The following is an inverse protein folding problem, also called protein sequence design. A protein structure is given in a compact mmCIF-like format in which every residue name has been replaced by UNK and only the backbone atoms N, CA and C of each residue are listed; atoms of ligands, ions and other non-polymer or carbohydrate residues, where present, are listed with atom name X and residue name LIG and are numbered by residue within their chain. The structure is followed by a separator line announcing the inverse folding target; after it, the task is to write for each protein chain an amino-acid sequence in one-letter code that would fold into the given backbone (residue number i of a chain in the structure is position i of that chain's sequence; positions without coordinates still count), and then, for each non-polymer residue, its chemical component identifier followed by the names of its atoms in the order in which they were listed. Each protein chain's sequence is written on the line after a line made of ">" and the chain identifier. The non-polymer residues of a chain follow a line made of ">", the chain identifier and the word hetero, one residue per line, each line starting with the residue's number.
data_IF_593671549017
#
_entry.id   IF_593671549017
#
_cell.length_a   1.000
_cell.length_b   1.000
_cell.length_c   1.000
_cell.angle_alpha   90.00
_cell.angle_beta   90.00
_cell.angle_gamma   90.00
#
_symmetry.space_group_name_H-M   'P 1'
#
loop_
_entity.id
_entity.type
_entity.pdbx_description
1 polymer ?
#
# COMPACT_ATOMS: atom_id res chain seq x y z
N UNK A 1 -23.22 10.27 11.67
CA UNK A 1 -21.55 9.98 10.80
C UNK A 1 -20.37 10.65 11.95
N UNK A 2 -19.81 9.70 13.04
CA UNK A 2 -18.93 9.73 13.70
C UNK A 2 -17.68 9.45 13.31
N UNK A 3 -16.81 9.96 12.71
CA UNK A 3 -15.32 9.21 11.76
C UNK A 3 -14.60 9.94 13.29
N UNK A 4 -14.96 9.97 15.11
CA UNK A 4 -13.74 10.38 15.61
C UNK A 4 -12.98 9.74 16.08
N UNK A 5 -12.54 8.87 15.41
CA UNK A 5 -11.49 7.78 16.63
C UNK A 5 -10.27 7.80 15.78
N UNK A 6 -9.70 8.80 15.32
CA UNK A 6 -8.57 8.60 14.70
C UNK A 6 -7.52 7.64 15.45
N UNK A 7 -7.27 6.41 15.02
CA UNK A 7 -6.16 5.67 15.02
C UNK A 7 -5.38 6.06 13.69
N UNK A 8 -3.81 6.81 13.60
CA UNK A 8 -3.02 6.62 12.68
C UNK A 8 -2.93 5.68 11.72
N UNK A 9 -3.68 4.92 11.62
CA UNK A 9 -3.99 3.70 10.55
C UNK A 9 -5.17 4.32 9.65
N UNK A 10 -6.22 4.94 9.47
CA UNK A 10 -7.43 5.49 9.15
C UNK A 10 -7.10 6.26 7.70
N UNK A 11 -6.01 7.36 8.08
CA UNK A 11 -5.70 8.13 7.55
C UNK A 11 -5.47 7.95 5.94
N UNK A 12 -4.60 6.83 5.82
CA UNK A 12 -4.03 6.44 3.89
C UNK A 12 -5.61 6.22 3.43
N UNK A 13 -6.14 5.43 4.13
CA UNK A 13 -7.86 5.02 3.77
C UNK A 13 -8.64 5.74 3.55
N UNK A 14 -8.89 6.72 4.00
CA UNK A 14 -9.74 7.94 4.09
C UNK A 14 -9.24 8.83 2.69
N UNK A 15 -7.71 8.80 2.29
CA UNK A 15 -7.52 9.37 1.06
C UNK A 15 -7.27 8.54 -0.05
N UNK A 16 -7.62 7.63 -0.03
CA UNK A 16 -7.97 6.08 -1.07
C UNK A 16 -9.03 6.51 -1.32
N UNK A 17 -10.12 6.28 -0.57
CA UNK A 17 -11.65 6.41 -0.71
C UNK A 17 -12.13 8.30 -1.27
N UNK A 18 -11.44 8.85 -1.11
CA UNK A 18 -11.56 10.26 -1.56
C UNK A 18 -10.92 10.13 -3.03
N UNK A 19 -9.82 10.01 -3.33
CA UNK A 19 -9.61 9.72 -4.59
C UNK A 19 -10.41 8.78 -5.47
N UNK A 20 -11.15 7.73 -4.81
CA UNK A 20 -11.76 6.99 -5.54
C UNK A 20 -13.29 7.64 -6.07
N UNK A 21 -13.94 8.46 -4.89
CA UNK A 21 -14.85 9.58 -5.31
C UNK A 21 -14.09 10.13 -6.40
N UNK A 22 -13.45 11.13 -6.63
CA UNK A 22 -12.49 11.63 -7.53
C UNK A 22 -12.61 10.95 -9.41
N UNK A 23 -12.30 9.65 -8.80
CA UNK A 23 -12.80 8.94 -9.92
C UNK A 23 -13.46 8.52 -10.96
N UNK A 24 -14.42 8.33 -9.80
CA UNK A 24 -16.10 8.10 -10.27
C UNK A 24 -16.95 9.88 -10.75
N UNK A 25 -16.18 10.51 -10.61
CA UNK A 25 -17.00 11.86 -10.45
C UNK A 25 -18.31 11.51 -12.16
N UNK A 26 -19.17 12.20 -11.29
CA UNK A 26 -20.23 12.46 -12.52
C UNK A 26 -19.99 13.18 -13.53
N UNK A 27 -19.15 14.39 -13.73
CA UNK A 27 -19.03 14.77 -14.75
C UNK A 27 -17.65 13.97 -15.74
N UNK A 28 -17.42 13.58 -16.83
CA UNK A 28 -16.35 12.87 -17.28
C UNK A 28 -15.17 13.83 -17.07
N UNK A 29 -14.86 15.04 -17.51
CA UNK A 29 -13.93 15.64 -17.59
C UNK A 29 -13.56 16.64 -16.15
N UNK A 30 -14.15 15.90 -15.06
CA UNK A 30 -13.60 16.38 -13.55
C UNK A 30 -12.95 15.32 -13.32
N UNK A 31 -12.75 13.81 -13.78
CA UNK A 31 -12.46 12.89 -13.39
C UNK A 31 -11.08 13.04 -13.43
N UNK A 32 -9.48 12.69 -12.47
CA UNK A 32 -7.99 12.59 -12.54
C UNK A 32 -8.37 11.71 -13.88
N UNK A 33 -6.91 12.28 -14.72
CA UNK A 33 -6.25 11.60 -15.56
C UNK A 33 -5.52 10.56 -14.60
N UNK A 34 -5.09 9.08 -15.33
CA UNK A 34 -5.14 7.79 -15.20
C UNK A 34 -3.47 8.13 -14.12
N UNK A 35 -2.55 9.32 -14.85
CA UNK A 35 -0.80 9.56 -14.21
C UNK A 35 -1.35 10.17 -13.04
N UNK A 36 -2.53 11.54 -12.90
CA UNK A 36 -2.47 12.30 -11.49
C UNK A 36 -2.80 10.90 -10.39
N UNK A 37 -3.88 9.74 -10.93
CA UNK A 37 -4.20 8.92 -10.14
C UNK A 37 -2.80 8.05 -9.29
N UNK A 38 -2.41 7.80 -10.59
CA UNK A 38 -0.95 7.60 -9.89
C UNK A 38 0.13 7.72 -9.20
N UNK A 39 0.07 9.01 -9.37
CA UNK A 39 1.30 10.00 -8.42
C UNK A 39 0.24 10.05 -7.03
N UNK A 40 -1.03 10.16 -6.82
CA UNK A 40 -2.04 10.47 -5.64
C UNK A 40 -2.14 9.23 -4.99
N UNK A 41 -1.47 7.71 -5.67
CA UNK A 41 -1.71 6.60 -5.08
C UNK A 41 0.04 6.30 -4.37
N UNK A 42 0.73 6.51 -4.97
CA UNK A 42 1.98 7.20 -4.26
C UNK A 42 2.50 8.19 -3.25
N UNK A 43 1.88 8.82 -3.34
CA UNK A 43 1.93 9.94 -2.16
C UNK A 43 0.94 9.28 -1.10
N UNK A 44 0.10 9.07 -0.92
CA UNK A 44 -0.55 7.81 -0.14
C UNK A 44 0.12 7.04 0.69
N UNK A 45 0.91 6.17 -0.75
CA UNK A 45 1.62 5.46 0.05
C UNK A 45 2.86 5.55 0.85
N UNK A 46 3.62 6.39 0.88
CA UNK A 46 4.83 7.41 1.49
C UNK A 46 3.88 7.81 2.86
N UNK A 47 2.91 9.02 2.68
CA UNK A 47 2.33 9.00 4.23
C UNK A 47 1.87 7.85 4.84
N UNK A 48 2.14 6.70 4.41
CA UNK A 48 1.36 5.43 5.55
C UNK A 48 2.86 4.99 5.79
N UNK A 49 4.02 5.11 5.44
CA UNK A 49 5.22 4.50 5.75
C UNK A 49 6.03 6.21 6.72
N UNK A 50 5.65 6.49 7.80
CA UNK A 50 6.43 7.14 8.81
C UNK A 50 7.37 5.99 9.17
N UNK A 51 8.97 6.38 9.02
CA UNK A 51 9.68 5.33 9.27
C UNK A 51 10.11 5.27 10.83
N UNK A 52 8.99 4.49 11.81
CA UNK A 52 9.67 3.68 13.17
C UNK A 52 10.92 3.01 13.31
N UNK A 53 11.96 4.33 12.78
CA UNK A 53 13.46 3.76 13.13
C UNK A 53 13.46 3.61 14.23
N UNK A 54 13.22 2.14 14.84
CA UNK A 54 13.73 1.43 16.19
C UNK A 54 14.06 0.13 16.10
N UNK A 55 15.60 -0.20 15.45
CA UNK A 55 16.41 -0.84 16.25
C UNK A 55 16.23 -2.44 16.51
N UNK A 56 15.80 -3.34 15.78
CA UNK A 56 16.17 -4.76 16.02
C UNK A 56 17.45 -5.21 15.64
N UNK A 57 18.80 -5.26 15.49
CA UNK A 57 19.39 -5.92 15.14
C UNK A 57 18.94 -7.32 15.92
N UNK A 58 19.11 -8.55 14.92
CA UNK A 58 19.37 -9.97 15.66
C UNK A 58 20.32 -10.93 14.54
N UNK A 59 21.57 -10.70 14.38
CA UNK A 59 22.45 -11.64 13.51
C UNK A 59 22.39 -12.94 14.07
N UNK A 60 21.32 -14.14 13.51
CA UNK A 60 21.98 -15.39 13.80
C UNK A 60 22.03 -15.89 11.92
N UNK A 61 23.53 -16.45 12.61
CA UNK A 61 24.18 -17.10 10.91
C UNK A 61 23.75 -18.87 10.86
N UNK A 62 23.35 -18.67 9.83
CA UNK A 62 24.30 -19.61 8.75
C UNK A 62 23.76 -21.07 9.02
N UNK A 63 22.89 -21.88 8.13
CA UNK A 63 23.21 -23.03 8.09
C UNK A 63 22.41 -23.27 6.41
N UNK A 64 23.10 -23.58 5.56
CA UNK A 64 22.02 -23.78 3.80
C UNK A 64 21.97 -25.30 4.17
N UNK A 65 20.76 -25.79 3.62
CA UNK A 65 20.80 -27.42 3.35
C UNK A 65 19.92 -28.00 2.26
N UNK A 66 20.11 -27.59 0.66
CA UNK A 66 19.39 -27.85 -0.53
C UNK A 66 18.41 -29.72 -0.81
N UNK A 67 17.27 -28.97 -1.15
CA UNK A 67 16.74 -29.88 -1.94
C UNK A 67 15.77 -30.01 -2.72
N UNK A 68 15.52 -29.68 -4.01
CA UNK A 68 14.51 -29.83 -5.23
C UNK A 68 13.14 -28.87 -5.08
N UNK A 69 12.90 -28.40 -6.38
CA UNK A 69 12.07 -27.52 -6.63
C UNK A 69 10.75 -28.74 -7.43
N UNK A 70 9.69 -29.03 -7.00
CA UNK A 70 9.22 -30.51 -7.39
C UNK A 70 7.71 -29.93 -8.05
N UNK A 71 8.45 -30.04 -9.79
CA UNK A 71 7.58 -29.20 -10.94
C UNK A 71 6.55 -30.19 -11.04
N UNK A 72 4.82 -29.89 -10.60
CA UNK A 72 3.84 -30.85 -11.03
C UNK A 72 3.35 -30.95 -12.36
N UNK A 73 4.06 -30.45 -13.23
CA UNK A 73 3.63 -30.91 -14.89
C UNK A 73 4.64 -31.67 -15.56
N UNK A 74 5.21 -32.92 -14.82
CA UNK A 74 6.48 -33.33 -15.77
C UNK A 74 4.92 -34.81 -15.69
N UNK A 75 3.87 -34.89 -16.13
CA UNK A 75 3.23 -36.56 -16.84
C UNK A 75 2.04 -36.12 -18.46
#
# INVERSE_FOLDING_TARGET
>A
MELMRHQTGEEPMAQLVLLAMDCTAQVPEARPSMAHVVMRIEEIKKSSVTPNIEQVDDQSSRAESEAAPTNPFAT
#
